data_IF_869078400274
#
_entry.id   IF_869078400274
#
_cell.length_a   1.000
_cell.length_b   1.000
_cell.length_c   1.000
_cell.angle_alpha   90.00
_cell.angle_beta   90.00
_cell.angle_gamma   90.00
#
_symmetry.space_group_name_H-M   'P 1'
#
loop_
_entity.id
_entity.type
_entity.pdbx_description
1 polymer ?
#
# COMPACT_ATOMS: atom_id res chain seq x y z
N UNK A 1 -12.17 -0.44 -1.05
CA UNK A 1 -13.45 0.59 0.00
C UNK A 1 -12.18 1.69 -0.08
N UNK A 2 -13.01 2.83 -0.37
CA UNK A 2 -12.08 4.12 0.04
C UNK A 2 -13.22 4.81 0.73
N UNK A 3 -12.17 5.10 1.49
CA UNK A 3 -12.55 6.30 2.95
C UNK A 3 -12.46 7.39 2.72
N UNK A 4 -13.30 8.31 3.19
CA UNK A 4 -13.28 9.33 3.67
C UNK A 4 -12.99 10.65 4.63
N UNK A 5 -12.68 9.99 5.97
CA UNK A 5 -12.61 10.23 7.37
C UNK A 5 -11.78 11.41 7.63
N UNK A 6 -10.21 11.11 7.38
CA UNK A 6 -9.23 11.61 7.43
C UNK A 6 -8.76 12.51 5.93
N UNK A 7 -9.55 12.62 5.40
CA UNK A 7 -9.28 13.69 4.22
C UNK A 7 -9.78 15.26 5.09
N UNK A 8 -8.67 16.12 4.25
CA UNK A 8 -9.00 17.53 4.80
C UNK A 8 -10.26 18.29 4.26
N UNK A 9 -10.73 19.08 5.39
CA UNK A 9 -9.87 19.47 6.39
C UNK A 9 -10.08 18.78 7.64
N UNK A 10 -9.15 18.85 8.31
CA UNK A 10 -9.06 18.15 9.53
C UNK A 10 -9.84 18.95 10.44
N UNK A 11 -10.97 18.18 11.50
CA UNK A 11 -11.15 18.78 12.20
C UNK A 11 -12.09 17.67 13.85
N UNK A 12 -11.16 17.55 14.91
CA UNK A 12 -11.46 16.69 15.86
C UNK A 12 -10.93 16.83 16.99
N UNK A 13 -11.61 17.01 17.75
CA UNK A 13 -11.44 17.45 19.35
C UNK A 13 -11.04 16.42 20.19
N UNK A 14 -11.27 15.27 19.90
CA UNK A 14 -11.15 13.90 20.86
C UNK A 14 -9.69 13.23 20.26
N UNK A 15 -9.21 12.47 20.84
CA UNK A 15 -8.89 12.34 22.27
C UNK A 15 -8.34 14.00 22.15
N UNK A 16 -8.25 14.70 22.92
CA UNK A 16 -8.32 15.94 24.10
C UNK A 16 -6.53 16.25 24.47
N UNK A 17 -6.25 15.00 25.00
CA UNK A 17 -4.92 14.68 25.63
C UNK A 17 -4.31 14.23 24.37
N UNK A 18 -4.44 13.75 23.17
CA UNK A 18 -3.69 13.79 22.14
C UNK A 18 -3.32 15.05 21.43
N UNK A 19 -1.90 15.71 21.22
CA UNK A 19 -1.57 16.49 20.89
C UNK A 19 -0.36 16.12 19.80
N UNK A 20 -0.11 16.86 18.62
CA UNK A 20 0.62 16.78 17.49
C UNK A 20 1.29 18.28 17.33
N UNK A 21 2.81 18.47 17.61
CA UNK A 21 4.07 19.26 17.41
C UNK A 21 5.19 18.77 16.48
N UNK A 22 5.91 19.50 15.65
CA UNK A 22 6.50 19.58 14.59
C UNK A 22 7.93 20.79 15.28
N UNK A 23 8.89 20.10 14.96
CA UNK A 23 10.35 20.94 15.18
C UNK A 23 10.12 21.97 14.10
N UNK A 24 9.83 23.19 14.28
CA UNK A 24 10.14 24.53 13.48
C UNK A 24 8.72 24.53 13.17
N UNK A 25 7.15 24.03 13.32
CA UNK A 25 6.17 24.50 12.86
C UNK A 25 5.37 26.03 13.40
N UNK A 26 4.86 26.12 13.06
CA UNK A 26 3.64 26.89 13.01
C UNK A 26 2.86 26.61 14.00
N UNK A 27 2.18 27.69 14.49
CA UNK A 27 0.94 27.09 15.33
C UNK A 27 -0.62 26.47 14.48
N UNK A 28 -0.61 27.01 13.49
CA UNK A 28 -1.54 26.16 12.38
C UNK A 28 -1.26 25.19 11.90
N UNK A 29 0.44 24.78 11.22
CA UNK A 29 0.76 23.54 11.05
C UNK A 29 0.83 22.40 12.18
N UNK A 30 0.87 22.84 13.58
CA UNK A 30 0.97 21.94 14.61
C UNK A 30 -0.54 21.57 15.14
N UNK A 31 -1.86 23.15 14.90
CA UNK A 31 -3.61 22.09 14.97
C UNK A 31 -3.39 21.64 14.08
N UNK A 32 -3.04 21.64 12.80
CA UNK A 32 -3.39 20.25 11.47
C UNK A 32 -3.61 19.08 11.86
N UNK A 33 -1.42 19.04 13.00
CA UNK A 33 -1.52 18.19 13.16
C UNK A 33 -2.13 17.16 14.31
N UNK A 34 -2.33 18.06 15.06
CA UNK A 34 -3.21 17.75 16.27
C UNK A 34 -4.56 16.87 15.94
N UNK A 35 -5.34 17.74 15.13
CA UNK A 35 -6.59 17.26 14.17
C UNK A 35 -6.32 15.81 13.36
N UNK A 36 -5.68 16.19 12.58
CA UNK A 36 -5.20 14.99 12.04
C UNK A 36 -4.66 13.45 12.64
N UNK A 37 -4.02 13.56 13.69
CA UNK A 37 -3.39 12.38 14.59
C UNK A 37 -5.03 11.98 15.30
N UNK A 38 -5.42 13.13 15.85
CA UNK A 38 -6.96 12.42 16.73
C UNK A 38 -7.68 11.57 15.46
N UNK A 39 -8.21 12.47 14.08
CA UNK A 39 -8.81 11.43 13.53
C UNK A 39 -7.73 10.23 13.33
N UNK A 40 -6.19 9.94 13.23
CA UNK A 40 -6.21 8.66 13.08
C UNK A 40 -6.33 7.60 14.02
N UNK A 41 -6.33 8.37 15.42
CA UNK A 41 -6.62 7.54 16.66
C UNK A 41 -8.62 6.71 16.38
N UNK A 42 -9.26 7.88 15.86
CA UNK A 42 -10.44 6.91 15.91
C UNK A 42 -10.05 5.91 14.94
N UNK A 43 -8.99 5.87 13.35
CA UNK A 43 -9.41 4.61 12.42
C UNK A 43 -8.64 3.95 12.96
N UNK A 44 -7.47 4.05 13.95
CA UNK A 44 -6.90 2.89 14.35
C UNK A 44 -7.47 2.13 15.19
N UNK A 45 -9.08 2.81 15.78
CA UNK A 45 -10.05 2.17 16.80
C UNK A 45 -11.09 1.14 16.02
N UNK A 46 -11.18 1.85 15.42
CA UNK A 46 -11.80 1.29 14.04
C UNK A 46 -11.75 0.16 13.35
N UNK A 47 -10.26 0.61 12.47
CA UNK A 47 -9.32 -0.65 12.29
C UNK A 47 -9.30 -2.15 12.80
N UNK A 48 -9.37 -1.72 14.15
CA UNK A 48 -8.98 -3.11 15.34
C UNK A 48 -10.37 -4.06 15.27
N UNK A 49 -11.43 -2.78 15.22
CA UNK A 49 -13.00 -3.58 15.92
C UNK A 49 -13.20 -4.14 14.37
N UNK A 50 -12.90 -3.55 13.27
CA UNK A 50 -12.88 -4.49 11.72
C UNK A 50 -12.39 -5.70 11.71
N UNK A 51 -11.38 -5.55 12.05
CA UNK A 51 -10.41 -6.77 12.29
C UNK A 51 -11.08 -7.74 12.76
N UNK A 52 -11.05 -7.67 14.00
CA UNK A 52 -11.82 -8.28 15.20
C UNK A 52 -13.47 -8.74 14.69
N UNK A 53 -13.95 -8.14 13.93
CA UNK A 53 -15.22 -8.31 13.20
C UNK A 53 -15.18 -9.68 12.46
N UNK A 54 -13.77 -9.90 11.55
CA UNK A 54 -13.78 -10.50 10.21
C UNK A 54 -13.11 -11.77 10.75
N UNK A 55 -12.14 -11.61 11.80
CA UNK A 55 -11.41 -12.59 12.32
C UNK A 55 -12.84 -13.85 13.22
N UNK A 56 -14.23 -13.36 13.59
CA UNK A 56 -15.06 -14.64 13.58
C UNK A 56 -15.80 -15.10 12.57
N UNK A 57 -15.42 -14.36 11.24
CA UNK A 57 -16.35 -15.01 10.06
C UNK A 57 -15.49 -16.35 9.49
N UNK A 58 -16.56 -17.88 10.29
CA UNK A 58 -16.02 -18.76 9.15
C UNK A 58 -15.87 -18.66 7.78
N UNK A 59 -14.70 -18.13 7.32
CA UNK A 59 -14.23 -18.06 5.49
C UNK A 59 -12.98 -17.20 6.09
N UNK A 60 -11.90 -18.10 4.88
CA UNK A 60 -10.76 -17.33 4.60
C UNK A 60 -11.09 -15.97 4.05
N UNK A 61 -10.51 -14.72 5.13
CA UNK A 61 -10.75 -13.44 4.62
C UNK A 61 -9.09 -13.03 4.65
N UNK A 62 -8.61 -12.00 3.36
CA UNK A 62 -7.40 -11.31 4.08
C UNK A 62 -7.80 -9.80 3.45
N UNK A 63 -7.24 -8.73 4.32
CA UNK A 63 -7.30 -7.33 3.88
C UNK A 63 -5.73 -7.83 3.08
N UNK A 64 -6.00 -6.13 2.32
CA UNK A 64 -4.65 -5.13 2.23
C UNK A 64 -5.56 -3.88 2.61
N UNK A 65 -4.52 -3.05 2.93
CA UNK A 65 -4.56 -1.64 4.08
C UNK A 65 -3.79 -1.20 3.84
N UNK A 66 -3.99 0.30 2.74
CA UNK A 66 -2.97 0.71 3.01
C UNK A 66 -3.32 2.18 2.93
N UNK A 67 -2.43 3.85 3.16
CA UNK A 67 -2.35 4.97 3.16
C UNK A 67 -2.50 4.92 1.52
N UNK A 68 -3.35 6.19 1.01
CA UNK A 68 -2.88 6.63 0.03
C UNK A 68 -1.54 7.41 -0.81
N UNK A 69 -1.70 8.18 0.76
CA UNK A 69 -0.20 9.45 0.55
C UNK A 69 -0.49 9.92 1.85
N UNK A 70 0.70 10.91 2.17
CA UNK A 70 0.70 11.14 3.31
C UNK A 70 -0.35 12.85 3.47
N UNK A 71 -0.42 13.19 4.78
CA UNK A 71 -1.73 14.51 4.40
C UNK A 71 -0.97 15.74 4.11
N UNK A 72 -1.36 16.26 3.46
CA UNK A 72 -0.95 17.54 2.73
C UNK A 72 -0.75 18.76 3.94
N UNK A 73 -0.69 18.38 5.03
CA UNK A 73 -0.13 19.46 6.41
C UNK A 73 1.43 19.42 6.44
N UNK A 74 2.27 18.14 6.25
CA UNK A 74 3.76 18.65 6.46
C UNK A 74 4.29 19.97 5.55
N UNK A 75 5.13 21.03 5.98
CA UNK A 75 6.24 21.48 5.47
C UNK A 75 7.10 20.86 4.94
N UNK A 76 7.77 21.53 3.77
CA UNK A 76 9.45 20.51 3.39
C UNK A 76 10.22 20.42 4.31
N UNK A 77 10.37 21.14 5.08
CA UNK A 77 11.54 21.47 6.14
C UNK A 77 11.03 20.26 6.78
N UNK A 78 10.08 19.76 7.30
CA UNK A 78 10.14 18.03 8.14
C UNK A 78 10.23 17.16 7.30
N UNK A 79 11.13 16.71 5.76
CA UNK A 79 11.31 16.29 4.97
C UNK A 79 13.35 16.08 4.73
N UNK A 80 13.58 17.44 5.28
CA UNK A 80 14.87 17.50 4.53
C UNK A 80 15.94 16.67 5.15
N UNK A 81 15.88 16.10 6.20
CA UNK A 81 17.09 14.79 6.47
C UNK A 81 16.62 13.13 5.46
N UNK A 82 15.39 13.05 5.07
CA UNK A 82 14.60 12.34 4.37
C UNK A 82 13.66 12.32 3.53
N UNK A 83 14.51 13.04 2.38
CA UNK A 83 12.95 13.46 1.50
C UNK A 83 12.27 12.21 1.06
N UNK A 84 12.34 10.73 1.04
CA UNK A 84 11.39 9.97 0.40
C UNK A 84 10.46 9.53 0.98
N UNK A 85 10.99 9.93 2.70
CA UNK A 85 9.99 9.81 3.64
C UNK A 85 8.08 10.23 3.02
N UNK A 86 8.47 11.39 2.73
CA UNK A 86 7.26 12.42 2.22
C UNK A 86 6.10 11.42 1.21
N UNK A 87 6.80 10.29 1.17
CA UNK A 87 5.97 9.81 -0.48
C UNK A 87 5.76 8.09 0.24
N UNK A 88 6.11 7.83 1.55
CA UNK A 88 6.06 6.46 1.83
C UNK A 88 4.84 6.91 3.24
N UNK A 89 3.40 5.76 3.02
CA UNK A 89 2.78 5.31 3.56
C UNK A 89 3.08 3.98 4.39
N UNK A 90 2.16 3.49 5.46
CA UNK A 90 1.93 2.45 6.21
C UNK A 90 0.73 1.45 5.11
N UNK A 91 0.97 0.44 4.99
CA UNK A 91 0.83 -0.74 4.73
C UNK A 91 0.55 -1.90 5.50
N UNK A 92 -0.74 -2.67 5.43
CA UNK A 92 0.02 -4.33 5.73
C UNK A 92 -1.35 -5.35 5.20
N UNK A 93 -0.90 -6.01 5.01
CA UNK A 93 -2.00 -7.79 4.40
C UNK A 93 -2.03 -8.78 5.79
N UNK A 94 -3.03 -8.40 5.90
CA UNK A 94 -3.71 -9.11 7.47
C UNK A 94 -4.71 -10.52 6.72
N UNK A 95 -4.54 -11.59 7.68
CA UNK A 95 -5.84 -12.84 6.98
C UNK A 95 -6.05 -13.81 8.39
N UNK A 96 -7.28 -13.78 8.14
CA UNK A 96 -8.79 -14.37 9.83
C UNK A 96 -7.79 -15.57 9.95
N UNK A 97 -6.66 -16.09 9.31
CA UNK A 97 -6.51 -17.71 9.43
C UNK A 97 -4.58 -17.23 9.42
N UNK A 98 -3.95 -18.41 9.20
CA UNK A 98 -2.65 -18.35 9.33
C UNK A 98 -2.05 -18.42 7.96
N UNK A 99 -1.10 -17.15 7.78
CA UNK A 99 -0.44 -17.11 6.51
C UNK A 99 1.22 -16.38 7.07
N UNK A 100 2.00 -16.82 6.33
CA UNK A 100 3.23 -17.12 6.36
C UNK A 100 3.49 -15.45 6.37
N UNK A 101 4.78 -14.93 7.06
CA UNK A 101 5.04 -13.36 7.27
C UNK A 101 5.92 -12.53 6.29
N UNK A 102 5.56 -12.33 5.39
CA UNK A 102 6.50 -11.76 4.15
C UNK A 102 7.45 -10.78 4.54
N UNK A 103 8.83 -10.35 4.22
CA UNK A 103 9.42 -9.85 4.24
C UNK A 103 9.46 -8.67 3.49
N UNK A 104 8.52 -7.29 3.19
CA UNK A 104 8.49 -6.58 2.31
C UNK A 104 8.43 -5.32 2.93
N UNK A 105 9.57 -4.44 3.69
CA UNK A 105 9.55 -3.18 4.23
C UNK A 105 9.22 -2.38 3.28
N UNK A 106 9.19 -2.02 1.80
CA UNK A 106 8.63 -1.07 1.09
C UNK A 106 8.26 -1.71 -0.34
N UNK A 107 7.09 -1.27 -0.78
CA UNK A 107 6.32 -1.69 -2.12
C UNK A 107 5.87 -1.24 -2.47
N UNK A 108 5.83 -0.86 -3.51
CA UNK A 108 4.85 -0.15 -4.63
C UNK A 108 3.07 -0.45 -4.29
N UNK A 109 1.83 0.44 -4.56
CA UNK A 109 0.90 0.20 -5.15
C UNK A 109 0.70 -0.38 -5.53
N UNK A 110 1.14 -0.54 -6.81
CA UNK A 110 1.18 -1.72 -7.62
C UNK A 110 1.32 -3.44 -7.57
N UNK A 111 2.05 -3.10 -6.54
CA UNK A 111 1.99 -4.72 -6.37
C UNK A 111 1.38 -5.80 -5.39
N UNK A 112 0.77 -4.77 -4.34
CA UNK A 112 -0.54 -5.45 -3.59
C UNK A 112 -1.23 -6.72 -4.25
N UNK A 113 -1.27 -6.75 -5.57
CA UNK A 113 -1.85 -7.61 -5.62
C UNK A 113 -1.50 -9.15 -5.62
N UNK A 114 0.05 -8.98 -5.99
CA UNK A 114 1.05 -9.77 -6.11
C UNK A 114 1.48 -10.11 -4.92
N UNK A 115 1.53 -9.31 -3.66
CA UNK A 115 1.97 -9.69 -2.59
C UNK A 115 0.75 -10.55 -1.72
N UNK A 116 -0.51 -9.89 -2.07
CA UNK A 116 -1.34 -10.91 -1.52
C UNK A 116 -2.05 -12.14 -1.87
N UNK A 117 -1.52 -12.53 -3.25
CA UNK A 117 -1.15 -13.97 -4.02
C UNK A 117 -0.19 -14.52 -2.99
N UNK A 118 0.83 -14.37 -3.14
CA UNK A 118 1.95 -14.53 -2.19
C UNK A 118 1.32 -15.03 -1.23
N UNK A 119 1.08 -14.06 -0.21
CA UNK A 119 0.64 -14.10 1.54
C UNK A 119 0.11 -15.12 1.58
N UNK A 120 -1.83 -15.58 0.50
CA UNK A 120 -2.09 -16.54 0.75
C UNK A 120 -1.95 -17.88 0.16
N UNK A 121 -0.50 -17.70 -0.44
CA UNK A 121 -0.05 -19.18 -1.41
C UNK A 121 -1.22 -19.60 -2.11
N UNK A 122 -1.86 -18.68 -3.22
CA UNK A 122 -2.62 -18.55 -4.10
C UNK A 122 -2.20 -18.75 -5.50
N UNK A 123 -2.93 -19.79 -6.53
CA UNK A 123 -2.37 -19.75 -7.75
C UNK A 123 -2.61 -18.42 -8.30
N UNK A 124 -1.35 -18.10 -9.42
CA UNK A 124 -1.58 -17.43 -9.76
C UNK A 124 -1.82 -17.32 -11.31
N UNK A 125 -2.53 -16.46 -12.50
CA UNK A 125 -2.35 -16.41 -14.08
C UNK A 125 -0.62 -16.09 -14.47
N UNK A 126 -0.16 -16.45 -15.83
CA UNK A 126 1.01 -15.54 -16.25
C UNK A 126 1.28 -13.85 -15.95
N UNK A 127 0.28 -13.44 -15.83
CA UNK A 127 0.12 -12.22 -15.67
C UNK A 127 0.77 -11.62 -14.36
N UNK A 128 0.02 -12.46 -13.08
CA UNK A 128 0.31 -12.16 -11.60
C UNK A 128 1.67 -12.79 -11.34
N UNK A 129 2.08 -13.90 -12.16
CA UNK A 129 3.71 -14.53 -11.83
C UNK A 129 3.94 -13.22 -12.48
N UNK A 130 3.95 -12.68 -13.85
CA UNK A 130 5.56 -11.40 -14.08
C UNK A 130 4.94 -10.03 -12.81
N UNK A 131 4.15 -10.21 -12.55
CA UNK A 131 3.92 -8.91 -11.39
C UNK A 131 4.41 -9.51 -10.01
N UNK A 132 4.61 -11.05 -9.84
CA UNK A 132 5.45 -11.43 -8.42
C UNK A 132 6.92 -11.38 -9.02
N UNK A 133 7.42 -11.44 -10.08
CA UNK A 133 9.05 -11.43 -10.50
C UNK A 133 9.26 -9.72 -10.64
N UNK A 134 8.09 -8.54 -10.54
CA UNK A 134 8.39 -7.80 -10.49
C UNK A 134 8.60 -7.51 -8.85
N UNK A 135 7.53 -7.93 -8.30
CA UNK A 135 7.86 -7.66 -6.77
C UNK A 135 9.11 -8.28 -5.37
N UNK A 136 9.52 -9.06 -6.42
CA UNK A 136 11.17 -9.74 -5.99
C UNK A 136 11.50 -9.11 -6.74
N UNK A 137 12.15 -8.74 -7.60
CA UNK A 137 13.31 -8.11 -8.57
C UNK A 137 13.20 -6.58 -9.32
N UNK A 138 12.30 -6.34 -9.29
CA UNK A 138 12.05 -5.10 -10.00
C UNK A 138 11.36 -4.03 -9.89
N UNK A 139 10.29 -4.27 -8.48
CA UNK A 139 9.87 -3.02 -7.55
C UNK A 139 10.71 -1.76 -7.26
N UNK A 140 9.71 -0.88 -6.73
CA UNK A 140 10.62 0.45 -5.90
C UNK A 140 11.67 0.22 -4.61
N UNK A 141 11.74 -0.76 -4.28
CA UNK A 141 12.15 -0.93 -3.25
C UNK A 141 14.22 -1.50 -4.01
N UNK A 142 14.15 -1.83 -5.07
CA UNK A 142 15.57 -1.99 -6.03
C UNK A 142 15.78 -1.05 -6.46
N UNK A 143 16.36 0.14 -6.10
CA UNK A 143 17.58 1.62 -6.78
C UNK A 143 18.06 1.05 -7.68
N UNK A 144 18.93 -0.17 -7.92
CA UNK A 144 19.61 -0.92 -8.99
C UNK A 144 19.64 -1.79 -9.43
N UNK A 145 18.41 -1.90 -10.75
CA UNK A 145 18.09 -3.40 -11.62
C UNK A 145 19.13 -4.18 -11.95
N UNK A 146 19.58 -4.94 -11.94
CA UNK A 146 20.46 -5.96 -12.97
C UNK A 146 20.03 -6.48 -13.50
N UNK A 147 20.50 -7.34 -14.55
CA UNK A 147 20.10 -7.54 -16.11
C UNK A 147 19.15 -8.32 -16.38
N UNK A 148 18.69 -8.82 -14.85
CA UNK A 148 17.61 -10.24 -14.79
C UNK A 148 16.37 -8.99 -14.67
N UNK A 149 16.40 -7.95 -13.53
CA UNK A 149 15.26 -7.15 -13.14
C UNK A 149 15.04 -5.68 -14.04
N UNK A 150 16.01 -5.67 -15.20
CA UNK A 150 15.86 -5.15 -16.23
C UNK A 150 15.34 -5.27 -17.37
N UNK A 151 15.23 -7.16 -17.80
CA UNK A 151 14.44 -7.62 -18.48
C UNK A 151 13.11 -7.62 -17.95
N UNK A 152 12.71 -7.91 -16.88
CA UNK A 152 11.35 -7.81 -16.16
C UNK A 152 10.77 -6.82 -16.01
N UNK A 153 11.53 -5.66 -15.88
CA UNK A 153 11.00 -4.19 -16.03
C UNK A 153 10.37 -3.93 -17.85
N UNK A 154 11.51 -4.32 -18.62
CA UNK A 154 10.91 -4.37 -19.82
C UNK A 154 9.80 -5.25 -20.01
N UNK A 155 9.77 -6.25 -19.58
CA UNK A 155 8.39 -7.40 -19.68
C UNK A 155 7.25 -6.46 -19.57
N UNK A 156 7.41 -6.24 -18.32
CA UNK A 156 5.88 -5.16 -17.67
C UNK A 156 5.82 -4.22 -18.50
N UNK A 157 6.65 -3.61 -19.27
CA UNK A 157 6.48 -2.14 -19.30
C UNK A 157 5.82 -2.81 -21.22
N UNK A 158 5.89 -3.46 -21.80
CA UNK A 158 5.58 -4.21 -23.16
C UNK A 158 4.13 -5.02 -23.01
N UNK A 159 3.74 -5.40 -21.98
CA UNK A 159 2.68 -5.97 -21.39
C UNK A 159 1.74 -4.72 -21.15
N UNK A 160 2.24 -3.41 -20.15
CA UNK A 160 1.31 -2.19 -19.70
C UNK A 160 0.69 -2.05 -21.35
N UNK A 161 1.79 -1.44 -22.17
CA UNK A 161 1.80 -0.96 -23.42
C UNK A 161 0.61 -1.40 -24.30
N UNK A 162 0.94 -2.59 -24.11
CA UNK A 162 -0.37 -3.42 -25.27
C UNK A 162 -1.39 -3.54 -24.87
N UNK A 163 -1.72 -3.29 -23.14
CA UNK A 163 -2.88 -3.64 -22.45
C UNK A 163 -3.63 -1.99 -23.01
N UNK A 164 -3.22 -1.33 -22.87
CA UNK A 164 -3.77 0.79 -22.95
C UNK A 164 -3.80 0.94 -24.04
N UNK A 165 -2.36 0.79 -24.73
CA UNK A 165 -2.62 2.03 -26.33
C UNK A 165 -1.97 1.37 -27.04
N UNK A 166 -1.23 0.18 -27.32
CA UNK A 166 -0.90 -1.05 -27.83
C UNK A 166 -1.80 -1.53 -29.15
N UNK A 167 -2.16 -2.76 -29.11
CA UNK A 167 -2.44 -3.62 -30.72
C UNK A 167 -3.34 -4.31 -29.60
N UNK A 168 -3.16 -5.01 -28.81
CA UNK A 168 -3.54 -6.00 -27.90
C UNK A 168 -3.75 -7.63 -28.84
N UNK A 169 -2.10 -7.74 -28.66
CA UNK A 169 -1.52 -8.49 -28.83
C UNK A 169 -1.87 -9.89 -27.82
N UNK A 170 -2.01 -9.51 -26.82
CA UNK A 170 -2.44 -10.69 -25.35
C UNK A 170 -3.10 -11.68 -25.88
N UNK A 171 -3.45 -12.79 -25.56
CA UNK A 171 -4.58 -13.79 -25.44
C UNK A 171 -4.87 -13.64 -24.11
N UNK A 172 -6.17 -13.96 -24.41
CA UNK A 172 -7.21 -13.99 -23.07
C UNK A 172 -6.98 -15.32 -22.00
N UNK A 173 -5.86 -16.22 -22.83
CA UNK A 173 -5.33 -17.02 -21.34
C UNK A 173 -4.17 -16.45 -20.43
N UNK A 174 -3.51 -15.49 -20.63
CA UNK A 174 -2.32 -14.70 -20.35
C UNK A 174 -3.03 -14.37 -19.04
N UNK A 175 -3.79 -13.88 -19.10
CA UNK A 175 -4.60 -13.38 -17.55
C UNK A 175 -5.47 -14.31 -16.60
N UNK A 176 -5.44 -15.55 -17.00
CA UNK A 176 -6.10 -17.02 -16.19
C UNK A 176 -5.36 -17.50 -15.45
N UNK A 177 -6.26 -18.10 -14.59
CA UNK A 177 -4.99 -19.11 -13.47
C UNK A 177 -5.26 -20.49 -14.07
N UNK A 178 -4.43 -21.16 -14.53
CA UNK A 178 -4.76 -22.58 -15.35
C UNK A 178 -4.80 -23.80 -13.92
N UNK A 179 -6.17 -24.36 -13.99
CA UNK A 179 -6.39 -25.95 -12.96
C UNK A 179 -5.53 -26.37 -14.05
N UNK A 180 -4.89 -27.04 -13.09
CA UNK A 180 -4.43 -28.60 -13.58
C UNK A 180 -5.44 -29.44 -14.07
#
# INVERSE_FOLDING_TARGET
MMTMQNHAPWLEENPTDLQGTGKGFTDEENSKLTFYSRLLYHTDIATKDFLAQLSKINKKITVVFYGDHLPGLYPQSAFKNNPDSQYLTDYFVWSNYDTPKLNYPVVNSSDFTALLLEQTNSKVSPYYALLTEVLHKASVDKKDLDVEGQQIATDLKLIQYDMVAGKGYLSKNFFKVHSE
#
